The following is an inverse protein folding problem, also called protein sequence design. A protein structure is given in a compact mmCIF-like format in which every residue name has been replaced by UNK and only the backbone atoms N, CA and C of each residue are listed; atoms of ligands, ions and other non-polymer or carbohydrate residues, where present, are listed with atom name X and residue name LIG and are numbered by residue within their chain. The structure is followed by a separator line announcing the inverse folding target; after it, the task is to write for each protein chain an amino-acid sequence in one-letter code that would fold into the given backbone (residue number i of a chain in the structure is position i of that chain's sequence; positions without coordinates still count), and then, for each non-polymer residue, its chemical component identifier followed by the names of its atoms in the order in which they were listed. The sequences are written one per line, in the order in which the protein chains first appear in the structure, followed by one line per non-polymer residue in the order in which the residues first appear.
data_IF_958150968930
#
_entry.id   IF_958150968930
#
_cell.length_a   1.000
_cell.length_b   1.000
_cell.length_c   1.000
_cell.angle_alpha   90.00
_cell.angle_beta   90.00
_cell.angle_gamma   90.00
#
_symmetry.space_group_name_H-M   'P 1'
#
loop_
_entity.id
_entity.type
_entity.pdbx_description
1 polymer ?
#
# COMPACT_ATOMS: atom_id res chain seq x y z
N UNK A 1 8.42 -11.53 -2.27
CA UNK A 1 7.73 -10.35 -2.55
C UNK A 1 7.59 -9.57 -3.98
N UNK A 2 6.82 -9.77 -4.13
CA UNK A 2 6.33 -8.20 -5.27
C UNK A 2 5.50 -7.24 -4.85
N UNK A 3 5.90 -5.99 -5.82
CA UNK A 3 5.22 -4.78 -5.19
C UNK A 3 5.47 -4.06 -6.79
N UNK A 4 3.79 -3.48 -6.33
CA UNK A 4 3.32 -2.62 -7.97
C UNK A 4 3.60 -0.82 -8.09
N UNK A 5 4.67 -0.47 -8.80
CA UNK A 5 5.36 0.81 -8.66
C UNK A 5 3.80 1.67 -9.62
N UNK A 6 3.01 1.78 -9.44
CA UNK A 6 1.73 2.35 -10.23
C UNK A 6 1.55 3.47 -10.43
N UNK A 7 1.27 3.58 -11.78
CA UNK A 7 1.26 4.63 -12.75
C UNK A 7 -0.02 5.29 -12.85
N UNK A 8 -0.40 6.07 -11.72
CA UNK A 8 -1.71 7.19 -12.13
C UNK A 8 -2.06 7.61 -13.35
N UNK A 9 -3.81 7.11 -13.88
CA UNK A 9 -4.05 7.45 -15.25
C UNK A 9 -5.26 7.32 -15.24
N UNK A 10 -6.22 8.09 -16.12
CA UNK A 10 -7.54 8.01 -16.36
C UNK A 10 -7.99 6.61 -16.59
N UNK A 11 -9.08 5.96 -15.22
CA UNK A 11 -9.58 4.97 -16.29
C UNK A 11 -11.51 5.20 -16.31
N UNK A 12 -12.16 5.17 -17.01
CA UNK A 12 -13.21 4.99 -16.99
C UNK A 12 -14.66 4.21 -16.11
N UNK A 13 -13.95 3.03 -16.14
CA UNK A 13 -14.77 2.43 -15.41
C UNK A 13 -14.05 1.76 -14.37
N UNK A 14 -14.39 0.64 -13.32
CA UNK A 14 -13.70 -0.23 -12.37
C UNK A 14 -13.49 -1.28 -13.05
N UNK A 15 -14.09 -1.72 -14.11
CA UNK A 15 -13.45 -2.84 -15.19
C UNK A 15 -12.24 -2.32 -15.96
N UNK A 16 -11.99 -0.95 -16.91
CA UNK A 16 -10.80 -0.70 -17.29
C UNK A 16 -9.36 -0.41 -15.93
N UNK A 17 -9.79 -0.48 -14.86
CA UNK A 17 -9.02 -0.37 -13.72
C UNK A 17 -7.87 -1.68 -13.56
N UNK A 18 -9.36 -2.69 -13.13
CA UNK A 18 -8.83 -4.26 -12.92
C UNK A 18 -8.34 -4.81 -13.69
N UNK A 19 -8.69 -4.52 -15.24
CA UNK A 19 -7.69 -5.11 -16.32
C UNK A 19 -5.98 -4.86 -15.99
N UNK A 20 -5.64 -3.43 -15.62
CA UNK A 20 -4.68 -3.34 -15.23
C UNK A 20 -4.20 -3.93 -13.25
N UNK A 21 -4.75 -4.19 -12.69
CA UNK A 21 -4.59 -4.63 -11.95
C UNK A 21 -3.76 -6.22 -12.40
N UNK A 22 -5.38 -7.05 -12.55
CA UNK A 22 -4.78 -8.30 -12.89
C UNK A 22 -3.44 -8.42 -13.76
N UNK A 23 -3.30 -7.83 -14.61
CA UNK A 23 -2.12 -7.37 -15.68
C UNK A 23 -0.96 -7.40 -14.50
N UNK A 24 -0.99 -6.83 -13.10
CA UNK A 24 -0.04 -6.75 -12.16
C UNK A 24 0.07 -8.26 -11.73
N UNK A 25 -1.15 -8.73 -11.15
CA UNK A 25 -1.09 -9.93 -10.18
C UNK A 25 -0.75 -10.67 -10.99
N UNK A 26 -0.65 -11.04 -12.23
CA UNK A 26 -0.24 -12.02 -12.67
C UNK A 26 1.34 -12.31 -12.96
N UNK A 27 1.65 -11.00 -13.64
CA UNK A 27 2.73 -10.83 -13.94
C UNK A 27 3.76 -10.85 -12.99
N UNK A 28 3.52 -10.59 -11.82
CA UNK A 28 4.31 -10.96 -9.70
C UNK A 28 3.46 -12.46 -9.77
N UNK A 29 2.58 -13.05 -10.02
CA UNK A 29 2.82 -14.20 -9.60
C UNK A 29 2.81 -15.58 -10.35
N UNK A 30 3.68 -14.94 -11.55
CA UNK A 30 4.81 -16.11 -12.46
C UNK A 30 6.33 -16.17 -12.29
N UNK A 31 6.37 -14.61 -11.66
CA UNK A 31 7.78 -14.91 -10.56
C UNK A 31 7.69 -15.68 -9.30
N UNK A 32 6.58 -16.75 -8.83
CA UNK A 32 6.05 -17.79 -7.76
C UNK A 32 6.26 -16.49 -6.43
N UNK A 33 5.93 -15.16 -6.61
CA UNK A 33 6.09 -14.47 -5.36
C UNK A 33 4.65 -14.67 -4.40
N UNK A 34 5.12 -14.95 -3.14
CA UNK A 34 4.09 -15.03 -2.07
C UNK A 34 3.25 -14.24 -1.47
N UNK A 35 3.69 -12.88 -2.13
CA UNK A 35 2.88 -11.29 -2.05
C UNK A 35 3.49 -10.56 -2.86
N UNK A 36 2.46 -9.64 -3.07
CA UNK A 36 2.13 -8.14 -4.12
C UNK A 36 1.30 -7.00 -3.38
N UNK A 37 2.04 -6.03 -3.61
CA UNK A 37 2.08 -5.25 -2.42
C UNK A 37 1.39 -4.29 -3.70
N UNK A 38 0.34 -3.31 -3.93
CA UNK A 38 -0.76 -2.01 -4.26
C UNK A 38 -0.47 -0.95 -3.46
N UNK A 39 -0.31 0.36 -4.03
CA UNK A 39 0.17 1.33 -3.56
C UNK A 39 -1.50 1.86 -2.63
N UNK A 40 -1.10 3.23 -1.44
CA UNK A 40 -1.94 3.93 -1.20
C UNK A 40 -2.82 4.46 -2.30
N UNK A 41 -4.14 4.25 -2.14
CA UNK A 41 -4.90 5.51 -3.13
C UNK A 41 -4.88 4.89 -4.23
N UNK A 42 -4.61 3.71 -5.43
CA UNK A 42 -4.21 3.37 -6.17
C UNK A 42 -5.32 3.55 -7.59
N UNK A 43 -7.08 3.16 -6.81
CA UNK A 43 -7.88 3.54 -7.14
C UNK A 43 -8.38 4.83 -7.26
N UNK A 44 -7.67 5.72 -7.00
CA UNK A 44 -7.92 7.50 -7.14
C UNK A 44 -8.05 7.97 -8.72
N UNK A 45 -7.60 7.33 -9.69
CA UNK A 45 -8.08 7.45 -10.98
C UNK A 45 -9.73 7.71 -11.22
N UNK A 46 -10.18 6.76 -10.59
CA UNK A 46 -12.39 6.80 -10.38
C UNK A 46 -12.53 8.07 -9.52
N UNK A 47 -11.86 8.48 -8.98
CA UNK A 47 -12.35 10.14 -8.38
C UNK A 47 -12.82 11.08 -9.17
N UNK A 48 -11.98 11.30 -10.24
CA UNK A 48 -12.46 11.94 -11.67
C UNK A 48 -13.99 12.24 -11.93
N UNK A 49 -14.55 11.16 -11.32
CA UNK A 49 -15.88 11.11 -11.76
C UNK A 49 -16.82 12.33 -10.94
N UNK A 50 -16.13 12.34 -9.97
CA UNK A 50 -16.72 13.43 -8.67
C UNK A 50 -16.18 14.71 -8.68
N UNK A 51 -15.57 15.47 -9.38
CA UNK A 51 -14.28 16.79 -9.74
C UNK A 51 -15.79 17.62 -9.96
N UNK A 52 -16.92 17.56 -9.88
CA UNK A 52 -18.10 18.20 -10.10
C UNK A 52 -18.15 19.11 -8.55
N UNK A 53 -17.85 17.69 -7.45
CA UNK A 53 -17.94 18.05 -6.35
C UNK A 53 -17.05 18.39 -5.18
N UNK A 54 -17.69 18.90 -4.26
CA UNK A 54 -16.22 19.33 -2.92
C UNK A 54 -15.46 18.46 -2.81
N UNK A 55 -13.81 18.18 -2.17
CA UNK A 55 -13.14 17.11 -1.90
C UNK A 55 -13.48 16.25 -0.94
N UNK A 56 -14.29 16.10 -0.21
CA UNK A 56 -14.60 15.82 1.21
C UNK A 56 -16.01 15.02 0.11
N UNK A 57 -16.44 15.41 -0.58
CA UNK A 57 -17.88 14.52 -1.44
C UNK A 57 -17.08 13.43 -2.67
N UNK A 58 -16.52 14.05 -3.38
CA UNK A 58 -14.93 13.20 -4.34
C UNK A 58 -14.76 12.05 -3.40
N UNK A 59 -14.17 12.00 -2.35
CA UNK A 59 -13.63 11.09 -1.38
C UNK A 59 -14.79 9.94 -1.17
N UNK A 60 -16.07 10.51 -0.73
CA UNK A 60 -16.63 9.46 -0.29
C UNK A 60 -17.27 8.62 -1.69
N UNK A 61 -17.37 9.59 -2.74
CA UNK A 61 -17.53 9.11 -3.89
C UNK A 61 -17.31 7.80 -4.02
N UNK A 62 -15.58 8.00 -4.11
CA UNK A 62 -14.44 7.30 -4.39
C UNK A 62 -14.89 5.74 -3.46
N UNK A 63 -15.38 5.87 -2.21
CA UNK A 63 -15.33 4.84 -1.20
C UNK A 63 -16.58 3.63 -1.62
N UNK A 64 -17.51 4.33 -2.55
CA UNK A 64 -18.37 3.17 -3.02
C UNK A 64 -18.03 2.54 -3.97
N UNK A 65 -16.50 2.44 -4.06
CA UNK A 65 -16.09 0.92 -5.20
C UNK A 65 -15.11 0.01 -4.29
N UNK A 66 -15.03 0.51 -2.45
CA UNK A 66 -14.16 -0.23 -2.36
C UNK A 66 -14.88 -1.69 -1.97
N UNK A 67 -15.73 -2.13 -1.27
CA UNK A 67 -16.44 -3.78 -1.12
C UNK A 67 -16.24 -4.44 -2.43
N UNK A 68 -16.32 -3.44 -3.91
CA UNK A 68 -16.12 -4.73 -4.57
C UNK A 68 -14.92 -4.63 -5.45
N UNK A 69 -14.09 -3.48 -5.21
CA UNK A 69 -12.49 -3.74 -5.03
C UNK A 69 -11.98 -4.90 -3.70
N UNK A 70 -12.53 -4.62 -2.72
CA UNK A 70 -12.01 -5.85 -2.17
C UNK A 70 -12.42 -7.40 -2.44
N UNK A 71 -13.44 -7.36 -3.12
CA UNK A 71 -14.00 -8.79 -3.12
C UNK A 71 -13.28 -8.91 -4.68
N UNK A 72 -13.67 -8.04 -5.75
CA UNK A 72 -12.17 -8.81 -7.11
C UNK A 72 -10.87 -9.05 -6.89
N UNK A 73 -10.06 -8.56 -5.57
CA UNK A 73 -8.88 -8.68 -4.88
C UNK A 73 -8.72 -10.12 -4.42
N UNK A 74 -9.99 -10.41 -3.71
CA UNK A 74 -10.12 -11.64 -2.87
C UNK A 74 -10.09 -13.12 -4.42
N UNK A 75 -10.74 -12.55 -5.88
CA UNK A 75 -10.98 -13.74 -6.33
C UNK A 75 -9.45 -14.01 -7.35
N UNK A 76 -8.71 -12.55 -7.37
CA UNK A 76 -7.22 -12.40 -7.90
C UNK A 76 -6.85 -13.26 -6.79
N UNK A 77 -6.48 -13.04 -5.47
CA UNK A 77 -5.89 -13.70 -4.82
C UNK A 77 -5.59 -15.36 -4.83
N UNK A 78 -7.04 -15.99 -5.04
CA UNK A 78 -6.92 -17.19 -4.96
C UNK A 78 -6.97 -18.07 -6.56
N UNK A 79 -7.09 -17.03 -7.56
CA UNK A 79 -6.90 -17.35 -9.06
C UNK A 79 -5.40 -17.66 -9.23
N UNK A 80 -4.71 -16.60 -8.90
CA UNK A 80 -3.64 -16.67 -8.92
C UNK A 80 -2.28 -17.06 -7.85
N UNK A 81 -2.92 -17.44 -6.80
CA UNK A 81 -2.65 -18.19 -5.73
C UNK A 81 -1.05 -17.32 -5.15
N UNK A 82 -1.85 -16.30 -4.51
CA UNK A 82 -0.73 -15.20 -4.31
C UNK A 82 -1.61 -14.17 -3.06
N UNK A 83 -0.73 -14.32 -1.68
CA UNK A 83 -1.27 -13.08 -1.17
C UNK A 83 -1.57 -11.89 -1.16
N UNK A 84 -2.04 -10.96 -1.28
CA UNK A 84 -2.88 -9.51 -2.00
C UNK A 84 -2.52 -8.43 -0.95
N UNK A 85 -2.15 -7.31 -0.63
CA UNK A 85 -2.00 -6.54 -0.08
C UNK A 85 -2.54 -5.35 -1.19
N UNK A 86 -3.77 -4.91 -0.98
CA UNK A 86 -4.78 -4.11 -1.64
C UNK A 86 -3.91 -2.69 -1.87
N UNK A 87 -3.02 -2.19 -0.79
CA UNK A 87 -2.70 -0.99 -0.79
C UNK A 87 -3.70 -0.28 0.29
N UNK A 88 -4.57 0.93 -0.54
CA UNK A 88 -4.96 1.16 0.66
C UNK A 88 -6.51 1.96 0.01
N UNK A 89 -7.46 2.47 0.21
CA UNK A 89 -8.45 3.03 -0.39
C UNK A 89 -9.68 3.97 0.91
N UNK A 90 -10.49 4.83 0.41
CA UNK A 90 -11.38 5.37 1.08
C UNK A 90 -12.19 4.26 1.29
N UNK A 91 -13.03 4.64 3.02
CA UNK A 91 -13.89 3.46 3.50
C UNK A 91 -14.61 4.19 4.12
N UNK A 92 -15.99 4.31 4.10
CA UNK A 92 -17.08 4.24 5.30
C UNK A 92 -17.63 3.20 6.04
N UNK A 93 -17.13 3.44 7.02
CA UNK A 93 -18.19 2.29 8.23
C UNK A 93 -19.24 2.03 8.52
N UNK A 94 -19.89 1.53 9.65
CA UNK A 94 -21.10 1.49 9.56
C UNK A 94 -21.73 2.88 10.60
N UNK A 95 -20.76 3.21 11.31
CA UNK A 95 -20.55 4.59 12.41
C UNK A 95 -20.53 6.08 11.10
N UNK A 96 -20.85 6.04 9.96
CA UNK A 96 -20.51 6.65 8.59
C UNK A 96 -19.66 7.67 9.01
N UNK A 97 -18.47 7.66 9.57
CA UNK A 97 -17.07 7.96 9.10
C UNK A 97 -15.84 7.15 8.20
N UNK A 98 -15.09 8.33 7.46
CA UNK A 98 -14.44 8.30 6.29
C UNK A 98 -12.95 7.56 6.76
N UNK A 99 -12.40 6.35 6.67
CA UNK A 99 -11.49 5.69 6.50
C UNK A 99 -10.40 5.74 5.85
N UNK A 100 -9.23 5.83 5.98
CA UNK A 100 -8.13 4.99 4.54
C UNK A 100 -8.08 3.66 5.19
N UNK A 101 -8.54 2.98 4.07
CA UNK A 101 -8.37 1.40 4.76
C UNK A 101 -7.86 0.38 3.72
N UNK A 102 -7.48 -0.71 3.83
CA UNK A 102 -7.10 -1.48 2.94
C UNK A 102 -7.15 -3.24 3.97
N UNK A 103 -6.99 -3.98 2.12
CA UNK A 103 -7.50 -5.47 2.88
C UNK A 103 -6.43 -6.39 2.61
N UNK A 104 -6.10 -7.20 3.58
CA UNK A 104 -4.52 -8.59 3.44
C UNK A 104 -6.16 -9.50 2.50
N UNK A 105 -5.83 -10.31 1.08
CA UNK A 105 -6.38 -10.56 0.87
C UNK A 105 -5.78 -12.06 0.28
N UNK A 106 -5.69 -13.53 1.31
CA UNK A 106 -4.61 -14.62 0.91
C UNK A 106 -5.24 -15.05 0.07
N UNK A 107 -4.67 -15.75 -0.47
CA UNK A 107 -4.51 -16.87 -1.40
C UNK A 107 -5.22 -18.29 -1.16
N UNK A 108 -5.87 -18.53 -0.21
CA UNK A 108 -7.06 -18.94 0.67
C UNK A 108 -8.54 -19.10 0.64
N UNK A 109 -8.66 -17.58 -0.09
CA UNK A 109 -9.81 -16.36 0.01
C UNK A 109 -10.05 -16.24 1.21
N UNK A 110 -9.49 -15.99 2.30
CA UNK A 110 -9.69 -15.68 3.43
C UNK A 110 -9.06 -14.03 3.46
N UNK A 111 -9.31 -12.63 3.89
CA UNK A 111 -9.38 -11.67 3.89
C UNK A 111 -9.46 -11.03 5.30
N UNK A 112 -8.55 -9.84 5.37
CA UNK A 112 -9.10 -9.06 7.14
C UNK A 112 -8.62 -7.70 6.49
N UNK A 113 -8.91 -6.46 7.44
CA UNK A 113 -8.83 -5.53 7.18
C UNK A 113 -7.67 -4.75 8.20
N UNK A 114 -6.90 -3.81 7.48
CA UNK A 114 -6.60 -2.69 8.42
C UNK A 114 -6.36 -1.47 7.91
N UNK A 115 -6.07 -0.46 8.79
CA UNK A 115 -6.29 1.00 8.47
C UNK A 115 -5.16 1.64 9.02
N UNK A 116 -5.06 2.92 8.45
CA UNK A 116 -4.56 4.12 8.69
C UNK A 116 -4.57 4.59 10.03
N UNK A 117 -3.92 4.80 11.33
CA UNK A 117 -3.69 5.28 12.23
C UNK A 117 -3.76 6.38 12.70
N UNK A 118 -2.41 6.75 11.67
CA UNK A 118 -2.31 8.15 11.80
C UNK A 118 -2.68 9.05 10.36
N UNK A 119 -3.69 9.77 10.53
CA UNK A 119 -3.84 10.55 9.11
C UNK A 119 -3.44 11.52 9.49
N UNK A 120 -2.96 12.23 8.12
CA UNK A 120 -2.39 13.24 7.57
C UNK A 120 -3.33 14.83 7.81
N UNK A 121 -2.78 15.99 8.24
CA UNK A 121 -3.27 17.25 8.51
C UNK A 121 -4.24 17.33 7.78
N UNK A 122 -3.50 17.50 6.00
CA UNK A 122 -4.28 17.38 4.74
C UNK A 122 -5.28 16.54 4.46
N UNK A 123 -5.68 15.00 4.94
CA UNK A 123 -6.55 14.73 5.04
C UNK A 123 -8.08 15.03 5.69
N UNK A 124 -7.29 15.04 6.81
CA UNK A 124 -8.15 15.32 7.81
C UNK A 124 -9.01 16.93 7.27
N UNK A 125 -8.48 17.84 7.01
CA UNK A 125 -8.66 18.73 6.42
C UNK A 125 -9.72 18.96 4.96
N UNK A 126 -8.92 18.40 4.22
CA UNK A 126 -9.50 18.16 2.96
C UNK A 126 -10.74 17.06 2.61
N UNK A 127 -10.74 15.94 3.56
CA UNK A 127 -11.30 14.56 3.02
C UNK A 127 -11.99 14.53 4.34
N UNK A 128 -11.74 14.52 5.22
CA UNK A 128 -12.93 14.65 6.67
C UNK A 128 -12.15 12.99 7.34
N UNK A 129 -11.41 12.22 6.68
CA UNK A 129 -10.95 11.22 7.52
C UNK A 129 -10.54 11.21 8.92
N UNK A 130 -10.98 9.98 9.62
CA UNK A 130 -10.99 9.32 10.65
C UNK A 130 -9.82 8.35 10.54
N UNK A 131 -8.46 8.29 12.06
CA UNK A 131 -8.01 7.32 12.07
C UNK A 131 -8.57 6.30 12.36
N UNK A 132 -7.91 5.31 12.11
CA UNK A 132 -7.90 3.79 12.38
C UNK A 132 -7.58 3.80 14.22
N UNK A 133 -8.15 2.50 14.83
CA UNK A 133 -8.06 2.44 16.34
C UNK A 133 -7.13 1.03 16.56
N UNK A 134 -7.02 0.56 15.58
CA UNK A 134 -6.72 -0.77 15.76
C UNK A 134 -4.74 -1.47 15.25
N UNK A 135 -4.12 -1.59 15.59
CA UNK A 135 -2.70 -1.62 15.68
C UNK A 135 -2.28 -3.64 15.30
N UNK A 136 -2.39 -4.34 14.58
CA UNK A 136 -1.84 -5.94 14.54
C UNK A 136 -1.42 -6.21 13.34
N UNK A 137 -0.68 -7.10 14.17
CA UNK A 137 -0.16 -8.14 12.78
C UNK A 137 -0.84 -9.00 12.05
N UNK A 138 -0.46 -9.84 10.89
CA UNK A 138 -1.16 -10.90 10.30
C UNK A 138 -0.60 -11.88 9.58
N UNK A 139 -0.97 -13.06 10.87
CA UNK A 139 -0.38 -14.32 9.96
C UNK A 139 -0.76 -14.55 8.56
N UNK A 140 0.20 -15.18 8.14
CA UNK A 140 -0.09 -15.79 6.19
C UNK A 140 0.55 -17.37 6.33
N UNK A 141 0.12 -17.77 4.92
CA UNK A 141 1.19 -19.88 4.79
C UNK A 141 2.36 -19.08 5.07
N UNK A 142 3.17 -17.81 5.18
CA UNK A 142 4.51 -18.39 4.35
C UNK A 142 5.35 -17.10 5.54
N UNK A 143 4.79 -16.17 6.14
CA UNK A 143 5.53 -15.15 7.09
C UNK A 143 4.30 -14.31 8.21
N UNK A 144 5.05 -13.91 9.15
CA UNK A 144 4.00 -12.60 10.23
C UNK A 144 4.11 -11.44 9.58
N UNK A 145 3.32 -10.82 9.07
CA UNK A 145 3.39 -9.44 8.97
C UNK A 145 2.85 -8.24 9.31
N UNK A 146 3.45 -7.01 9.24
CA UNK A 146 3.01 -6.19 10.00
C UNK A 146 2.62 -4.87 8.59
N UNK A 147 1.18 -3.82 8.22
CA UNK A 147 1.22 -3.16 7.45
C UNK A 147 0.87 -1.93 7.99
N UNK A 148 1.31 -0.80 7.20
CA UNK A 148 1.04 0.63 7.64
C UNK A 148 1.54 1.45 6.82
N UNK A 149 0.31 1.98 6.70
CA UNK A 149 -0.39 3.06 5.64
C UNK A 149 0.75 4.29 5.66
N UNK A 150 1.72 4.50 4.77
CA UNK A 150 2.31 5.94 4.15
C UNK A 150 2.67 6.18 5.59
N UNK A 151 2.16 7.45 5.98
CA UNK A 151 2.72 8.61 7.27
C UNK A 151 2.59 7.53 8.51
N UNK A 152 1.93 6.26 8.68
CA UNK A 152 2.38 5.19 9.86
C UNK A 152 3.60 4.83 10.00
N UNK A 153 4.45 5.11 9.17
CA UNK A 153 5.79 4.43 8.92
C UNK A 153 6.63 5.60 9.80
N UNK A 154 6.42 6.95 9.54
CA UNK A 154 6.89 7.72 10.60
C UNK A 154 6.87 7.78 11.84
N UNK A 155 6.24 6.71 11.88
CA UNK A 155 5.84 6.77 14.31
C UNK A 155 6.63 5.24 14.26
N UNK A 156 7.90 5.43 14.98
CA UNK A 156 8.46 4.02 14.53
C UNK A 156 8.23 3.37 16.13
N UNK A 157 7.24 3.85 17.42
CA UNK A 157 6.21 2.95 18.11
C UNK A 157 5.50 2.02 17.37
N UNK A 158 4.78 2.23 16.18
CA UNK A 158 3.81 1.01 15.60
C UNK A 158 4.96 0.12 14.52
N UNK A 159 5.55 0.08 14.42
CA UNK A 159 6.81 -0.55 13.91
C UNK A 159 7.46 -1.88 14.81
N UNK A 160 7.61 -1.12 16.07
CA UNK A 160 8.05 -1.51 17.44
C UNK A 160 7.35 -2.58 17.71
N UNK A 161 5.87 -2.06 18.44
CA UNK A 161 5.28 -3.16 18.72
C UNK A 161 4.42 -3.98 17.72
N UNK A 162 4.43 -4.18 16.39
CA UNK A 162 4.59 -5.12 15.79
C UNK A 162 5.54 -6.00 15.82
N UNK A 163 6.86 -5.69 15.86
CA UNK A 163 8.11 -6.46 15.42
C UNK A 163 7.81 -7.06 17.39
N UNK A 164 7.73 -6.74 18.07
CA UNK A 164 7.31 -7.47 19.92
C UNK A 164 6.39 -8.68 19.22
N UNK A 165 5.36 -8.32 18.33
CA UNK A 165 4.72 -9.41 18.20
C UNK A 165 4.80 -10.48 16.79
N UNK A 166 6.18 -10.57 16.65
CA UNK A 166 6.85 -11.09 15.76
C UNK A 166 6.61 -11.27 14.44
N UNK A 167 6.37 -9.48 13.93
CA UNK A 167 6.57 -9.44 12.47
C UNK A 167 7.94 -9.34 12.23
N UNK A 168 8.12 -9.67 10.82
CA UNK A 168 9.13 -10.63 9.90
C UNK A 168 9.06 -9.01 8.49
N UNK A 169 7.98 -9.22 8.22
CA UNK A 169 8.33 -7.81 6.71
C UNK A 169 6.96 -7.35 6.99
N UNK A 170 7.39 -6.16 6.88
CA UNK A 170 6.87 -4.45 6.97
C UNK A 170 6.06 -4.23 5.68
N UNK A 171 5.18 -4.21 5.16
CA UNK A 171 4.52 -3.61 4.35
C UNK A 171 3.37 -2.00 4.30
N UNK A 172 4.24 -1.29 3.28
CA UNK A 172 4.12 0.43 3.68
C UNK A 172 3.84 0.56 1.73
N UNK A 173 2.32 0.59 1.94
CA UNK A 173 1.47 1.69 0.81
C UNK A 173 1.49 2.87 1.07
N UNK A 174 1.59 3.72 -0.04
CA UNK A 174 2.42 5.00 0.31
C UNK A 174 1.82 5.93 -1.11
N UNK A 175 0.90 6.75 -0.53
CA UNK A 175 1.24 7.89 -2.17
C UNK A 175 1.71 9.30 -1.39
N UNK A 176 2.65 9.77 -2.22
CA UNK A 176 3.14 10.87 -1.67
C UNK A 176 3.19 11.96 -3.31
N UNK A 177 3.09 13.36 -2.99
CA UNK A 177 2.87 14.77 -3.69
C UNK A 177 4.41 14.65 -3.99
N UNK A 178 5.29 15.04 -3.39
CA UNK A 178 6.72 15.77 -3.81
C UNK A 178 7.19 14.58 -2.93
N UNK A 179 8.98 14.69 -3.81
CA UNK A 179 9.99 14.71 -3.29
C UNK A 179 10.69 14.64 -1.85
N UNK A 180 10.04 15.91 -1.23
CA UNK A 180 10.51 15.71 0.22
C UNK A 180 9.11 15.05 1.01
N UNK A 181 7.88 14.75 0.72
CA UNK A 181 6.91 13.18 1.57
C UNK A 181 7.41 12.15 1.38
N UNK A 182 7.83 11.80 -0.15
CA UNK A 182 8.46 10.52 -0.09
C UNK A 182 10.03 10.39 0.20
N UNK A 183 10.81 11.49 0.53
CA UNK A 183 11.92 11.26 1.77
C UNK A 183 11.71 10.73 2.76
N UNK A 184 10.38 11.10 3.22
CA UNK A 184 10.66 11.27 4.91
C UNK A 184 9.56 9.86 5.44
N UNK A 185 8.69 9.37 4.43
CA UNK A 185 8.25 7.94 4.57
C UNK A 185 9.29 6.96 4.13
N UNK A 186 10.21 7.11 3.00
CA UNK A 186 11.04 6.30 2.10
C UNK A 186 12.70 6.00 3.64
N UNK A 187 12.80 6.76 4.09
CA UNK A 187 13.93 7.59 5.41
C UNK A 187 13.45 6.24 6.53
N UNK A 188 12.07 7.04 7.19
CA UNK A 188 11.90 6.29 8.12
C UNK A 188 11.58 4.48 7.50
N UNK A 189 11.10 3.92 6.84
CA UNK A 189 10.54 2.63 6.30
C UNK A 189 12.09 2.29 6.21
N UNK A 190 13.44 2.65 5.73
CA UNK A 190 14.86 2.46 5.86
C UNK A 190 14.97 2.29 7.59
N UNK A 191 14.34 3.19 8.30
CA UNK A 191 15.18 2.89 9.39
C UNK A 191 14.21 1.82 10.30
N UNK A 192 13.02 1.31 10.01
CA UNK A 192 12.12 0.30 10.73
C UNK A 192 12.84 -0.82 10.58
N UNK A 193 13.59 -0.97 9.54
CA UNK A 193 14.23 -2.79 8.78
C UNK A 193 15.07 -2.43 9.78
N UNK A 194 15.96 -1.92 10.06
CA UNK A 194 17.47 -1.66 10.90
C UNK A 194 17.21 -1.32 12.55
N UNK A 195 16.27 -0.82 12.71
CA UNK A 195 15.66 -0.64 14.01
C UNK A 195 14.96 -2.28 14.87
N UNK A 196 14.39 -3.02 13.72
CA UNK A 196 13.27 -3.81 14.10
C UNK A 196 14.17 -5.74 13.50
N UNK A 197 14.94 -5.00 13.01
CA UNK A 197 15.76 -6.31 12.18
C UNK A 197 14.22 -7.31 11.29
N UNK A 198 13.77 -6.29 10.91
CA UNK A 198 12.78 -6.92 9.56
C UNK A 198 13.59 -6.61 8.61
N UNK A 199 12.64 -6.80 7.41
CA UNK A 199 12.23 -6.73 6.24
C UNK A 199 10.93 -5.75 5.92
N UNK A 200 11.35 -4.53 4.71
CA UNK A 200 10.43 -3.31 5.32
C UNK A 200 10.06 -3.27 3.22
N UNK A 201 8.91 -3.42 2.90
CA UNK A 201 8.52 -3.42 1.46
C UNK A 201 7.78 -2.18 1.46
N UNK A 202 7.98 -1.16 0.43
CA UNK A 202 7.02 -0.06 0.17
C UNK A 202 6.58 0.20 -1.31
N UNK A 203 5.75 0.53 -1.18
CA UNK A 203 4.86 0.63 -2.84
C UNK A 203 4.21 1.66 -2.92
N UNK A 204 4.54 2.67 -3.86
CA UNK A 204 3.58 4.21 -3.99
C UNK A 204 3.31 4.15 -5.70
N UNK A 205 2.45 5.12 -5.94
CA UNK A 205 1.95 5.47 -7.29
C UNK A 205 3.20 6.80 -7.17
N UNK A 206 3.39 7.02 -9.04
CA UNK A 206 3.78 7.18 -9.85
C UNK A 206 2.75 8.27 -10.80
N UNK A 207 2.89 9.72 -11.61
CA UNK A 207 2.50 10.02 -12.52
C UNK A 207 1.83 11.08 -12.45
N UNK A 208 0.32 11.38 -13.19
CA UNK A 208 -0.20 12.52 -12.38
C UNK A 208 -1.61 12.53 -13.10
N UNK A 209 -3.13 12.62 -12.36
CA UNK A 209 -3.83 12.64 -12.76
C UNK A 209 -4.71 14.02 -12.22
N UNK A 210 -4.69 14.67 -13.53
CA UNK A 210 -5.22 16.00 -14.30
C UNK A 210 -6.26 16.06 -13.55
N UNK A 211 -7.65 17.13 -12.77
CA UNK A 211 -8.58 17.06 -12.70
C UNK A 211 -8.74 16.19 -11.29
N UNK A 212 -8.33 15.65 -10.38
CA UNK A 212 -8.41 14.95 -9.32
C UNK A 212 -7.55 15.68 -8.42
N UNK A 213 -8.69 16.20 -7.25
CA UNK A 213 -8.42 17.66 -6.46
C UNK A 213 -7.71 16.46 -5.32
N UNK A 214 -6.44 16.79 -5.16
CA UNK A 214 -5.53 16.99 -3.97
C UNK A 214 -4.88 15.13 -4.43
N UNK A 215 -4.84 14.83 -5.42
CA UNK A 215 -4.45 13.46 -6.02
C UNK A 215 -3.87 14.10 -7.74
N UNK A 216 -3.16 15.06 -7.58
CA UNK A 216 -3.37 15.43 -9.08
C UNK A 216 -2.03 15.12 -9.69
N UNK A 217 -0.82 15.28 -8.31
CA UNK A 217 0.79 14.67 -8.91
C UNK A 217 1.17 13.64 -7.84
N UNK A 218 2.08 12.66 -8.14
CA UNK A 218 2.58 11.32 -7.37
C UNK A 218 3.62 11.80 -7.96
N UNK A 219 5.24 11.09 -6.40
CA UNK A 219 6.21 10.89 -6.90
C UNK A 219 6.93 9.82 -5.73
N UNK A 220 7.15 8.92 -6.67
CA UNK A 220 7.65 7.80 -5.99
C UNK A 220 8.78 6.77 -6.61
N UNK A 221 9.52 6.20 -5.64
CA UNK A 221 10.53 5.26 -5.72
C UNK A 221 10.27 3.85 -4.56
N UNK A 222 9.89 2.78 -5.48
CA UNK A 222 9.18 1.61 -4.88
C UNK A 222 10.64 1.15 -4.33
N UNK A 223 10.29 0.03 -3.00
CA UNK A 223 11.52 -0.75 -2.82
C UNK A 223 11.55 -1.67 -1.62
N UNK A 224 12.87 -2.44 -1.85
CA UNK A 224 12.46 -3.76 -0.58
C UNK A 224 14.07 -3.50 0.31
N UNK A 225 13.92 -2.91 1.38
CA UNK A 225 15.06 -2.62 2.26
C UNK A 225 15.12 -3.94 3.40
N UNK A 226 16.29 -4.08 4.16
CA UNK A 226 16.91 -5.09 4.98
C UNK A 226 17.75 -4.22 6.44
N UNK A 227 17.66 -5.49 7.09
CA UNK A 227 19.02 -4.84 8.40
C UNK A 227 20.37 -4.24 7.67
N UNK A 228 21.20 -3.79 8.69
CA UNK A 228 22.56 -3.10 7.62
C UNK A 228 23.44 -4.49 8.16
N UNK A 229 23.16 -5.37 9.03
CA UNK A 229 23.55 -6.64 9.60
C UNK A 229 25.19 -7.54 8.04
N UNK A 230 26.01 -8.64 8.60
CA UNK A 230 26.54 -8.94 7.93
C UNK A 230 26.11 -9.81 6.67
N UNK A 231 24.86 -10.51 6.91
CA UNK A 231 24.17 -11.27 6.19
C UNK A 231 23.34 -10.31 5.18
N UNK A 232 23.60 -8.82 5.17
CA UNK A 232 22.79 -7.94 4.28
C UNK A 232 23.20 -7.11 3.52
N UNK A 233 22.68 -6.39 2.41
CA UNK A 233 23.47 -5.58 2.14
C UNK A 233 23.87 -4.29 2.88
N UNK A 234 24.89 -3.73 2.53
CA UNK A 234 25.48 -2.77 3.79
C UNK A 234 24.78 -1.54 4.13
N UNK A 235 23.90 -0.84 2.83
CA UNK A 235 22.88 -0.29 2.56
C UNK A 235 21.83 -0.19 2.90
N UNK A 236 21.55 -1.42 3.19
CA UNK A 236 20.05 -2.23 3.84
C UNK A 236 19.10 -1.82 2.48
N UNK A 237 19.44 -1.98 1.24
CA UNK A 237 18.47 -1.88 0.23
C UNK A 237 18.89 -2.97 -0.83
N UNK A 238 17.45 -4.17 -0.72
CA UNK A 238 17.47 -5.26 -1.31
C UNK A 238 17.15 -5.10 -2.30
N UNK A 239 16.25 -4.27 -3.11
CA UNK A 239 15.82 -3.86 -4.55
C UNK A 239 15.10 -2.38 -4.20
N UNK A 240 15.60 -1.46 -5.46
CA UNK A 240 14.40 -0.23 -5.40
C UNK A 240 14.27 -0.34 -7.18
N UNK A 241 12.92 0.37 -7.06
CA UNK A 241 12.96 0.63 -8.63
C UNK A 241 13.02 2.06 -9.31
N UNK A 242 13.12 2.10 -10.31
CA UNK A 242 13.35 3.45 -11.00
C UNK A 242 12.55 4.67 -10.77
N UNK A 243 13.29 5.56 -10.08
CA UNK A 243 11.76 6.82 -9.80
C UNK A 243 10.93 7.29 -10.67
N UNK A 244 9.84 7.51 -10.67
CA UNK A 244 8.86 7.89 -11.14
C UNK A 244 8.05 6.80 -12.54
N UNK A 245 8.54 5.73 -12.57
CA UNK A 245 8.34 4.93 -13.50
C UNK A 245 7.71 3.90 -13.22
N UNK A 246 6.55 3.78 -13.85
CA UNK A 246 5.82 2.18 -13.74
C UNK A 246 6.58 0.74 -13.62
N UNK A 247 6.26 0.24 -12.64
CA UNK A 247 7.20 -1.27 -13.16
C UNK A 247 6.67 -2.38 -11.71
N UNK A 248 6.91 -3.79 -11.80
CA UNK A 248 7.04 -4.19 -10.80
C UNK A 248 8.04 -4.65 -10.21
N UNK A 249 8.10 -4.50 -9.14
CA UNK A 249 9.76 -5.13 -8.71
C UNK A 249 9.27 -6.35 -7.84
N UNK A 250 10.09 -7.23 -8.27
CA UNK A 250 10.14 -8.97 -7.32
C UNK A 250 11.61 -9.09 -6.93
N UNK A 251 11.35 -9.30 -5.79
CA UNK A 251 12.39 -9.66 -4.64
C UNK A 251 12.61 -10.66 -3.49
N UNK A 252 13.12 -12.10 -3.65
CA UNK A 252 13.70 -12.87 -2.58
C UNK A 252 13.92 -12.32 -1.17
N UNK A 253 13.17 -12.37 -0.41
CA UNK A 253 13.14 -11.96 1.44
C UNK A 253 13.47 -13.37 1.61
N UNK A 254 14.76 -14.22 2.38
CA UNK A 254 15.08 -14.79 3.45
C UNK A 254 14.98 -14.56 4.69
N UNK A 255 13.69 -15.35 5.48
CA UNK A 255 13.27 -15.18 6.81
C UNK A 255 14.00 -15.68 7.91
N UNK A 256 14.84 -16.61 7.18
CA UNK A 256 15.84 -17.62 8.24
C UNK A 256 16.96 -16.82 8.47
N UNK A 257 17.12 -15.59 7.78
CA UNK A 257 18.44 -14.33 8.31
C UNK A 257 18.10 -13.23 9.24
#
# INVERSE_FOLDING_TARGET
VGLVQWQMRSYKTLDDLFEQVEFFVDAVSDYKSDFVLFPEYFNAPLMSKYNDKGESQAIRGLAQYTEEIRDRFINLAISYNINIITGSMPLIKEDGLLYNAGFLCRRDGTYEMYEKLHVTPDEIKSWGLSGGKQLKTFDTDCAKIGILICYDVEFPELSRLMADQGMQILFVPFLTDTQNAYSRVRVCAQARAIENECFVVIAGSVGNLPRVHNMDIQYAQSGVFTPCDFAFPTDGKRAEATPNTEMILVSDVDLDL
#
